data_IF_135797483286
#
_entry.id   IF_135797483286
#
_cell.length_a   1.000
_cell.length_b   1.000
_cell.length_c   1.000
_cell.angle_alpha   90.00
_cell.angle_beta   90.00
_cell.angle_gamma   90.00
#
_symmetry.space_group_name_H-M   'P 1'
#
loop_
_entity.id
_entity.type
_entity.pdbx_description
1 polymer ?
2 polymer ?
#
# COMPACT_ATOMS: atom_id res chain seq x y z
N UNK A 1 -35.77 -32.49 -23.18
CA UNK A 1 -34.83 -32.96 -24.23
C UNK A 1 -33.42 -33.21 -23.67
N UNK A 2 -32.89 -34.40 -23.94
CA UNK A 2 -31.54 -34.80 -23.50
C UNK A 2 -30.50 -33.90 -24.20
N UNK A 3 -30.92 -32.69 -24.57
CA UNK A 3 -30.04 -31.74 -25.23
C UNK A 3 -30.45 -30.32 -24.87
N UNK A 4 -31.73 -30.15 -24.58
CA UNK A 4 -32.24 -28.84 -24.21
C UNK A 4 -31.88 -28.62 -22.76
N UNK A 5 -32.16 -29.62 -21.95
CA UNK A 5 -31.84 -29.56 -20.53
C UNK A 5 -30.36 -29.30 -20.43
N UNK A 6 -29.64 -29.83 -21.40
CA UNK A 6 -28.21 -29.65 -21.41
C UNK A 6 -27.85 -28.16 -21.39
N UNK A 7 -28.53 -27.36 -22.20
CA UNK A 7 -28.23 -25.94 -22.21
C UNK A 7 -28.50 -25.32 -20.85
N UNK A 8 -29.68 -25.59 -20.31
CA UNK A 8 -30.05 -25.05 -19.01
C UNK A 8 -29.03 -25.38 -17.91
N UNK A 9 -28.60 -26.63 -17.84
CA UNK A 9 -27.64 -27.01 -16.81
C UNK A 9 -26.36 -26.20 -16.93
N UNK A 10 -25.98 -25.91 -18.16
CA UNK A 10 -24.77 -25.15 -18.39
C UNK A 10 -24.95 -23.68 -18.12
N UNK A 11 -26.13 -23.16 -18.45
CA UNK A 11 -26.43 -21.75 -18.24
C UNK A 11 -26.35 -21.43 -16.77
N UNK A 12 -26.57 -22.46 -15.96
CA UNK A 12 -26.52 -22.34 -14.52
C UNK A 12 -25.09 -22.41 -14.01
N UNK A 13 -24.34 -23.40 -14.47
CA UNK A 13 -22.95 -23.53 -14.05
C UNK A 13 -22.20 -22.26 -14.41
N UNK A 14 -22.33 -21.83 -15.66
CA UNK A 14 -21.69 -20.61 -16.10
C UNK A 14 -22.00 -19.55 -15.05
N UNK A 15 -23.28 -19.20 -14.92
CA UNK A 15 -23.67 -18.19 -13.93
C UNK A 15 -23.16 -18.55 -12.55
N UNK A 16 -23.18 -19.84 -12.24
CA UNK A 16 -22.69 -20.28 -10.96
C UNK A 16 -21.22 -19.85 -10.83
N UNK A 17 -20.41 -20.21 -11.83
CA UNK A 17 -19.00 -19.85 -11.82
C UNK A 17 -18.91 -18.40 -11.41
N UNK A 18 -19.81 -17.59 -11.94
CA UNK A 18 -19.83 -16.15 -11.65
C UNK A 18 -20.02 -15.74 -10.19
N UNK A 19 -21.16 -16.07 -9.60
CA UNK A 19 -21.38 -15.70 -8.21
C UNK A 19 -20.10 -16.03 -7.46
N UNK A 20 -19.69 -17.28 -7.54
CA UNK A 20 -18.47 -17.73 -6.89
C UNK A 20 -17.40 -16.66 -7.03
N UNK A 21 -17.24 -16.16 -8.25
CA UNK A 21 -16.27 -15.13 -8.55
C UNK A 21 -16.59 -13.84 -7.80
N UNK A 22 -17.86 -13.47 -7.76
CA UNK A 22 -18.25 -12.25 -7.06
C UNK A 22 -18.06 -12.49 -5.59
N UNK A 23 -18.79 -13.47 -5.08
CA UNK A 23 -18.70 -13.81 -3.69
C UNK A 23 -17.25 -13.76 -3.32
N UNK A 24 -16.39 -14.09 -4.29
CA UNK A 24 -14.94 -14.07 -4.07
C UNK A 24 -14.52 -12.66 -3.71
N UNK A 25 -14.70 -11.76 -4.66
CA UNK A 25 -14.37 -10.36 -4.47
C UNK A 25 -14.90 -9.84 -3.14
N UNK A 26 -16.20 -9.95 -2.96
CA UNK A 26 -16.82 -9.47 -1.74
C UNK A 26 -16.04 -9.94 -0.55
N UNK A 27 -15.65 -11.21 -0.57
CA UNK A 27 -14.89 -11.82 0.52
C UNK A 27 -13.66 -10.97 0.86
N UNK A 28 -13.15 -10.28 -0.15
CA UNK A 28 -11.99 -9.41 0.00
C UNK A 28 -12.44 -7.99 0.36
N UNK A 29 -13.31 -7.42 -0.47
CA UNK A 29 -13.84 -6.08 -0.28
C UNK A 29 -13.99 -5.79 1.21
N UNK A 30 -14.56 -6.73 1.96
CA UNK A 30 -14.73 -6.58 3.40
C UNK A 30 -13.40 -6.21 4.04
N UNK A 31 -12.50 -7.18 4.00
CA UNK A 31 -11.17 -7.06 4.55
C UNK A 31 -10.63 -5.64 4.47
N UNK A 32 -10.81 -4.97 3.33
CA UNK A 32 -10.32 -3.60 3.19
C UNK A 32 -10.82 -2.73 4.33
N UNK A 33 -12.12 -2.45 4.29
CA UNK A 33 -12.78 -1.64 5.30
C UNK A 33 -12.31 -2.19 6.63
N UNK A 34 -12.72 -3.42 6.92
CA UNK A 34 -12.34 -4.10 8.15
C UNK A 34 -11.04 -3.55 8.71
N UNK A 35 -10.11 -3.27 7.81
CA UNK A 35 -8.80 -2.79 8.17
C UNK A 35 -8.43 -1.40 7.69
N UNK A 36 -9.42 -0.60 7.31
CA UNK A 36 -9.16 0.76 6.83
C UNK A 36 -9.21 1.74 7.99
N UNK A 37 -8.50 2.86 7.84
CA UNK A 37 -8.43 3.90 8.87
C UNK A 37 -8.67 5.30 8.32
N UNK A 38 -9.47 6.08 9.04
CA UNK A 38 -9.82 7.43 8.62
C UNK A 38 -9.21 8.54 9.46
N UNK A 39 -7.92 8.43 9.76
CA UNK A 39 -7.27 9.47 10.55
C UNK A 39 -5.84 9.70 10.06
N UNK A 40 -5.60 9.37 8.79
CA UNK A 40 -4.28 9.57 8.22
C UNK A 40 -3.16 8.68 8.73
N UNK A 41 -3.52 7.63 9.44
CA UNK A 41 -2.51 6.72 9.95
C UNK A 41 -2.77 5.36 9.35
N UNK A 42 -1.77 4.48 9.38
CA UNK A 42 -1.92 3.15 8.81
C UNK A 42 -0.99 2.14 9.43
N UNK A 43 -1.44 0.90 9.46
CA UNK A 43 -0.64 -0.19 9.97
C UNK A 43 -0.82 -1.35 8.99
N UNK A 44 0.19 -1.54 8.14
CA UNK A 44 0.19 -2.58 7.13
C UNK A 44 0.79 -3.89 7.70
N UNK A 45 -0.06 -4.88 7.97
CA UNK A 45 0.42 -6.15 8.53
C UNK A 45 0.76 -7.11 7.41
N UNK A 46 2.05 -7.21 7.11
CA UNK A 46 2.48 -8.10 6.04
C UNK A 46 2.95 -9.45 6.56
N UNK A 47 2.08 -10.45 6.40
CA UNK A 47 2.34 -11.81 6.85
C UNK A 47 2.91 -12.69 5.74
N UNK A 48 3.84 -13.56 6.13
CA UNK A 48 4.51 -14.51 5.23
C UNK A 48 5.78 -13.92 4.60
N UNK A 49 6.59 -13.26 5.40
CA UNK A 49 7.81 -12.65 4.86
C UNK A 49 8.63 -13.62 4.01
N UNK A 50 9.34 -14.54 4.67
CA UNK A 50 10.18 -15.50 3.96
C UNK A 50 9.67 -15.77 2.56
N UNK A 51 8.49 -16.36 2.43
CA UNK A 51 7.94 -16.65 1.11
C UNK A 51 7.83 -15.39 0.24
N UNK A 52 7.05 -14.43 0.70
CA UNK A 52 6.81 -13.18 -0.03
C UNK A 52 8.05 -12.39 -0.45
N UNK A 53 9.13 -12.47 0.33
CA UNK A 53 10.36 -11.79 -0.03
C UNK A 53 10.92 -12.61 -1.15
N UNK A 54 11.11 -13.90 -0.87
CA UNK A 54 11.66 -14.80 -1.87
C UNK A 54 11.04 -14.47 -3.20
N UNK A 55 9.73 -14.33 -3.24
CA UNK A 55 9.07 -14.02 -4.50
C UNK A 55 9.63 -12.74 -5.09
N UNK A 56 9.96 -11.80 -4.21
CA UNK A 56 10.51 -10.50 -4.59
C UNK A 56 11.84 -10.62 -5.36
N UNK A 57 12.57 -11.70 -5.12
CA UNK A 57 13.84 -11.89 -5.80
C UNK A 57 13.57 -12.61 -7.11
N UNK A 58 12.84 -13.71 -7.05
CA UNK A 58 12.53 -14.45 -8.26
C UNK A 58 11.83 -13.51 -9.21
N UNK A 59 11.44 -12.35 -8.70
CA UNK A 59 10.78 -11.38 -9.54
C UNK A 59 9.40 -11.79 -10.03
N UNK A 60 8.64 -12.48 -9.20
CA UNK A 60 7.29 -12.89 -9.58
C UNK A 60 6.34 -11.82 -9.10
N UNK A 61 6.60 -11.33 -7.90
CA UNK A 61 5.78 -10.30 -7.30
C UNK A 61 6.75 -9.34 -6.63
N UNK A 62 7.14 -8.29 -7.36
CA UNK A 62 8.11 -7.34 -6.83
C UNK A 62 7.63 -6.50 -5.66
N UNK A 63 6.34 -6.15 -5.66
CA UNK A 63 5.78 -5.34 -4.58
C UNK A 63 4.31 -5.59 -4.28
N UNK A 64 3.88 -5.11 -3.12
CA UNK A 64 2.51 -5.24 -2.70
C UNK A 64 2.16 -3.85 -2.21
N UNK A 65 0.87 -3.52 -2.25
CA UNK A 65 0.40 -2.21 -1.80
C UNK A 65 -0.47 -2.46 -0.57
N UNK A 66 -0.69 -1.42 0.23
CA UNK A 66 -1.50 -1.58 1.43
C UNK A 66 -2.97 -1.39 1.15
N UNK A 67 -3.75 -1.38 2.21
CA UNK A 67 -5.18 -1.19 2.10
C UNK A 67 -5.34 0.30 1.94
N UNK A 68 -6.22 0.75 1.04
CA UNK A 68 -6.33 2.20 0.95
C UNK A 68 -6.82 2.72 2.28
N UNK A 69 -6.17 3.76 2.80
CA UNK A 69 -6.57 4.38 4.06
C UNK A 69 -6.59 5.87 3.79
N UNK A 70 -7.39 6.62 4.53
CA UNK A 70 -7.48 8.05 4.27
C UNK A 70 -7.12 8.95 5.45
N UNK A 71 -7.71 10.12 5.49
CA UNK A 71 -7.42 11.07 6.53
C UNK A 71 -8.67 11.84 6.96
N UNK A 72 -9.80 11.16 6.98
CA UNK A 72 -11.05 11.81 7.35
C UNK A 72 -12.13 11.17 6.53
N UNK A 73 -13.27 10.87 7.14
CA UNK A 73 -14.34 10.20 6.42
C UNK A 73 -14.41 10.50 4.94
N UNK A 74 -14.12 11.73 4.54
CA UNK A 74 -14.14 12.06 3.11
C UNK A 74 -12.93 12.90 2.70
N UNK A 75 -11.73 12.36 2.92
CA UNK A 75 -10.51 13.08 2.58
C UNK A 75 -9.72 12.50 1.43
N UNK A 76 -8.41 12.39 1.61
CA UNK A 76 -7.55 11.85 0.56
C UNK A 76 -7.54 10.33 0.61
N UNK A 77 -7.71 9.68 -0.53
CA UNK A 77 -7.65 8.23 -0.54
C UNK A 77 -6.20 8.01 -0.83
N UNK A 78 -5.51 7.32 0.07
CA UNK A 78 -4.08 7.05 -0.07
C UNK A 78 -3.73 5.65 0.42
N UNK A 79 -2.51 5.21 0.11
CA UNK A 79 -2.04 3.90 0.55
C UNK A 79 -0.55 3.75 0.32
N UNK A 80 0.03 2.68 0.86
CA UNK A 80 1.45 2.44 0.74
C UNK A 80 1.80 1.28 -0.17
N UNK A 81 3.05 1.30 -0.63
CA UNK A 81 3.58 0.28 -1.52
C UNK A 81 4.97 -0.07 -1.03
N UNK A 82 5.26 -1.36 -0.98
CA UNK A 82 6.56 -1.80 -0.53
C UNK A 82 7.19 -2.79 -1.48
N UNK A 83 8.50 -2.66 -1.61
CA UNK A 83 9.30 -3.54 -2.44
C UNK A 83 10.24 -4.23 -1.47
N UNK A 84 9.88 -5.46 -1.14
CA UNK A 84 10.65 -6.25 -0.21
C UNK A 84 12.10 -6.41 -0.60
N UNK A 85 12.36 -6.66 -1.87
CA UNK A 85 13.74 -6.81 -2.28
C UNK A 85 14.37 -5.47 -2.61
N UNK A 86 13.52 -4.48 -2.90
CA UNK A 86 14.01 -3.15 -3.21
C UNK A 86 13.78 -2.70 -4.63
N UNK A 87 13.70 -1.39 -4.82
CA UNK A 87 13.47 -0.83 -6.14
C UNK A 87 14.54 0.18 -6.53
N UNK A 88 15.07 0.00 -7.74
CA UNK A 88 16.07 0.90 -8.26
C UNK A 88 17.29 1.07 -7.38
N UNK A 89 17.35 2.20 -6.68
CA UNK A 89 18.49 2.50 -5.83
C UNK A 89 18.79 1.59 -4.65
N UNK A 90 17.92 0.63 -4.38
CA UNK A 90 18.18 -0.26 -3.25
C UNK A 90 17.89 -1.71 -3.56
N UNK A 91 17.54 -1.98 -4.80
CA UNK A 91 17.22 -3.33 -5.20
C UNK A 91 18.30 -4.24 -4.61
N UNK A 92 17.92 -5.46 -4.25
CA UNK A 92 18.85 -6.42 -3.68
C UNK A 92 19.61 -6.03 -2.42
N UNK A 93 19.64 -4.74 -2.11
CA UNK A 93 20.37 -4.29 -0.93
C UNK A 93 19.43 -3.98 0.23
N UNK A 94 18.42 -3.18 -0.08
CA UNK A 94 17.49 -2.74 0.93
C UNK A 94 16.05 -3.10 0.63
N UNK A 95 15.18 -2.53 1.45
CA UNK A 95 13.75 -2.67 1.31
C UNK A 95 13.33 -1.26 0.95
N UNK A 96 12.32 -1.12 0.10
CA UNK A 96 11.86 0.21 -0.29
C UNK A 96 10.38 0.33 -0.02
N UNK A 97 9.95 1.51 0.43
CA UNK A 97 8.54 1.72 0.71
C UNK A 97 8.18 3.14 0.35
N UNK A 98 6.97 3.30 -0.17
CA UNK A 98 6.50 4.60 -0.60
C UNK A 98 5.06 4.88 -0.24
N UNK A 99 4.76 6.17 -0.18
CA UNK A 99 3.44 6.68 0.13
C UNK A 99 2.82 6.95 -1.24
N UNK A 100 1.54 6.62 -1.41
CA UNK A 100 0.87 6.85 -2.69
C UNK A 100 -0.48 7.49 -2.53
N UNK A 101 -0.86 8.30 -3.49
CA UNK A 101 -2.15 8.94 -3.44
C UNK A 101 -3.05 8.36 -4.51
N UNK A 102 -4.24 7.95 -4.11
CA UNK A 102 -5.18 7.35 -5.04
C UNK A 102 -6.25 8.35 -5.45
N UNK A 103 -6.98 8.00 -6.51
CA UNK A 103 -8.07 8.82 -7.00
C UNK A 103 -9.14 8.57 -5.96
N UNK A 104 -9.56 9.63 -5.29
CA UNK A 104 -10.57 9.49 -4.25
C UNK A 104 -11.88 10.18 -4.58
N UNK A 105 -12.97 9.43 -4.46
CA UNK A 105 -14.30 9.93 -4.75
C UNK A 105 -14.58 11.34 -4.24
N UNK A 106 -13.70 11.89 -3.41
CA UNK A 106 -13.90 13.25 -2.90
C UNK A 106 -12.73 14.19 -3.13
N UNK A 107 -11.82 13.81 -4.03
CA UNK A 107 -10.66 14.63 -4.37
C UNK A 107 -11.10 15.97 -4.94
N UNK A 108 -12.35 16.04 -5.38
CA UNK A 108 -12.86 17.27 -5.97
C UNK A 108 -13.03 18.42 -4.99
N UNK A 109 -12.91 18.17 -3.70
CA UNK A 109 -13.09 19.26 -2.76
C UNK A 109 -11.84 19.46 -1.94
N UNK A 110 -10.89 18.55 -2.11
CA UNK A 110 -9.65 18.61 -1.38
C UNK A 110 -8.57 19.45 -2.06
N UNK A 111 -7.68 20.05 -1.25
CA UNK A 111 -6.60 20.88 -1.79
C UNK A 111 -5.62 20.05 -2.62
N UNK A 112 -5.02 20.69 -3.61
CA UNK A 112 -4.02 20.05 -4.45
C UNK A 112 -2.99 21.09 -4.82
N UNK A 113 -1.72 20.68 -4.93
CA UNK A 113 -1.33 19.29 -4.71
C UNK A 113 -1.40 18.90 -3.25
N UNK A 114 -1.19 17.61 -3.00
CA UNK A 114 -1.19 17.09 -1.66
C UNK A 114 -0.03 17.79 -0.98
N UNK A 115 -0.19 18.24 0.26
CA UNK A 115 0.92 18.91 0.91
C UNK A 115 1.21 18.42 2.31
N UNK A 116 0.24 17.74 2.92
CA UNK A 116 0.41 17.22 4.28
C UNK A 116 1.74 16.50 4.44
N UNK A 117 2.21 16.45 5.68
CA UNK A 117 3.46 15.79 6.02
C UNK A 117 3.20 14.29 6.18
N UNK A 118 4.09 13.47 5.64
CA UNK A 118 3.93 12.02 5.76
C UNK A 118 4.57 11.57 7.07
N UNK A 119 5.35 10.50 6.96
CA UNK A 119 6.09 9.87 8.05
C UNK A 119 5.91 8.40 7.88
N UNK A 120 6.95 7.77 7.35
CA UNK A 120 6.96 6.34 7.12
C UNK A 120 7.72 5.73 8.28
N UNK A 121 7.46 4.46 8.55
CA UNK A 121 8.19 3.79 9.62
C UNK A 121 7.89 2.31 9.77
N UNK A 122 8.96 1.55 9.95
CA UNK A 122 8.85 0.12 10.14
C UNK A 122 8.89 -0.14 11.63
N UNK A 123 7.84 -0.76 12.14
CA UNK A 123 7.75 -1.03 13.55
C UNK A 123 8.70 -2.12 13.99
N UNK A 124 9.09 -2.05 15.26
CA UNK A 124 9.99 -3.02 15.86
C UNK A 124 9.19 -3.92 16.80
N UNK A 125 9.05 -5.19 16.44
CA UNK A 125 8.30 -6.11 17.28
C UNK A 125 9.14 -6.60 18.48
N UNK A 126 10.42 -6.26 18.49
CA UNK A 126 11.25 -6.65 19.61
C UNK A 126 10.82 -5.80 20.79
N UNK A 127 11.36 -6.10 21.98
CA UNK A 127 11.02 -5.35 23.19
C UNK A 127 11.74 -4.01 23.29
N UNK A 128 12.80 -3.86 22.50
CA UNK A 128 13.59 -2.63 22.52
C UNK A 128 12.85 -1.48 21.84
N UNK A 129 11.67 -1.81 21.31
CA UNK A 129 10.76 -0.87 20.63
C UNK A 129 11.44 0.21 19.77
N UNK A 130 12.65 -0.05 19.28
CA UNK A 130 13.32 0.95 18.45
C UNK A 130 12.85 0.83 17.00
N UNK A 131 11.70 1.44 16.72
CA UNK A 131 11.11 1.43 15.39
C UNK A 131 11.94 2.37 14.54
N UNK A 132 11.85 2.22 13.22
CA UNK A 132 12.63 3.04 12.32
C UNK A 132 11.71 3.77 11.34
N UNK A 133 12.11 4.98 10.91
CA UNK A 133 11.30 5.73 9.97
C UNK A 133 11.69 7.18 9.71
N UNK A 134 11.35 7.68 8.52
CA UNK A 134 11.64 9.05 8.14
C UNK A 134 10.39 9.74 7.67
N UNK A 135 10.48 11.06 7.55
CA UNK A 135 9.35 11.88 7.14
C UNK A 135 9.75 13.03 6.22
N UNK A 136 8.77 13.67 5.61
CA UNK A 136 9.03 14.81 4.72
C UNK A 136 7.79 15.64 4.44
N UNK A 137 7.99 16.89 4.04
CA UNK A 137 6.89 17.77 3.68
C UNK A 137 6.92 17.69 2.17
N UNK A 138 5.97 16.96 1.57
CA UNK A 138 5.84 16.75 0.13
C UNK A 138 6.14 17.97 -0.75
N UNK A 139 7.20 17.89 -1.54
CA UNK A 139 7.54 18.97 -2.44
C UNK A 139 6.38 19.03 -3.44
N UNK A 140 5.79 20.23 -3.63
CA UNK A 140 4.67 20.50 -4.54
C UNK A 140 4.87 20.24 -6.03
N UNK A 141 5.94 20.79 -6.62
CA UNK A 141 6.23 20.63 -8.05
C UNK A 141 6.20 19.20 -8.64
N UNK A 142 6.17 18.19 -7.78
CA UNK A 142 6.18 16.81 -8.24
C UNK A 142 4.85 16.17 -8.62
N UNK A 143 4.93 15.37 -9.67
CA UNK A 143 3.80 14.65 -10.23
C UNK A 143 3.20 13.63 -9.29
N UNK A 144 3.80 13.52 -8.11
CA UNK A 144 3.37 12.56 -7.11
C UNK A 144 2.21 13.07 -6.28
N UNK A 145 2.08 14.38 -6.19
CA UNK A 145 1.01 14.96 -5.38
C UNK A 145 -0.03 15.82 -6.09
N UNK A 146 -0.01 15.81 -7.42
CA UNK A 146 -0.98 16.59 -8.19
C UNK A 146 -2.39 16.15 -7.77
N UNK A 147 -3.39 16.48 -8.58
CA UNK A 147 -4.76 16.05 -8.33
C UNK A 147 -4.79 14.79 -9.19
N UNK A 148 -4.89 13.62 -8.57
CA UNK A 148 -4.93 12.31 -9.22
C UNK A 148 -5.74 12.24 -10.51
N UNK A 149 -5.11 11.72 -11.56
CA UNK A 149 -5.77 11.56 -12.84
C UNK A 149 -6.28 10.13 -12.88
N UNK A 150 -5.35 9.18 -12.89
CA UNK A 150 -5.70 7.77 -12.94
C UNK A 150 -5.63 7.08 -11.59
N UNK A 151 -6.24 5.89 -11.50
CA UNK A 151 -6.28 5.11 -10.27
C UNK A 151 -5.45 5.63 -9.11
N UNK A 152 -4.14 5.78 -9.30
CA UNK A 152 -3.29 6.28 -8.22
C UNK A 152 -2.07 7.05 -8.73
N UNK A 153 -1.80 8.21 -8.14
CA UNK A 153 -0.65 9.02 -8.53
C UNK A 153 0.64 8.22 -8.56
N UNK A 154 1.76 8.90 -8.82
CA UNK A 154 3.05 8.21 -8.86
C UNK A 154 3.59 8.03 -7.45
N UNK A 155 4.17 6.85 -7.21
CA UNK A 155 4.73 6.50 -5.91
C UNK A 155 5.72 7.53 -5.38
N UNK A 156 6.17 7.35 -4.15
CA UNK A 156 7.13 8.28 -3.55
C UNK A 156 7.57 7.84 -2.15
N UNK A 157 8.89 7.74 -1.96
CA UNK A 157 9.43 7.34 -0.68
C UNK A 157 10.95 7.39 -0.60
N UNK A 158 11.53 6.28 -0.16
CA UNK A 158 12.97 6.16 -0.01
C UNK A 158 13.30 4.72 -0.35
N UNK A 159 13.85 4.48 -1.54
CA UNK A 159 14.19 3.12 -1.94
C UNK A 159 15.11 2.46 -0.93
N UNK A 160 15.84 3.29 -0.20
CA UNK A 160 16.78 2.79 0.79
C UNK A 160 16.35 3.09 2.22
N UNK A 161 15.11 2.76 2.54
CA UNK A 161 14.59 2.99 3.87
C UNK A 161 15.50 2.27 4.84
N UNK A 162 15.53 0.95 4.72
CA UNK A 162 16.35 0.12 5.60
C UNK A 162 17.09 -0.94 4.83
N UNK A 163 18.24 -1.34 5.35
CA UNK A 163 19.04 -2.38 4.71
C UNK A 163 18.40 -3.74 4.94
N UNK A 164 18.28 -4.53 3.87
CA UNK A 164 17.70 -5.85 4.00
C UNK A 164 18.44 -6.49 5.16
N UNK A 165 19.77 -6.44 5.08
CA UNK A 165 20.61 -6.99 6.13
C UNK A 165 20.16 -6.48 7.49
N UNK A 166 20.34 -5.19 7.73
CA UNK A 166 19.93 -4.61 9.01
C UNK A 166 18.52 -5.06 9.39
N UNK A 167 17.62 -5.07 8.41
CA UNK A 167 16.27 -5.49 8.67
C UNK A 167 16.27 -6.89 9.25
N UNK A 168 16.41 -7.87 8.37
CA UNK A 168 16.40 -9.28 8.74
C UNK A 168 17.23 -9.63 9.98
N UNK A 169 18.20 -8.79 10.33
CA UNK A 169 19.04 -9.09 11.49
C UNK A 169 18.68 -8.29 12.73
N UNK A 170 17.58 -7.55 12.65
CA UNK A 170 17.11 -6.76 13.77
C UNK A 170 15.89 -7.44 14.37
N UNK A 171 15.35 -6.88 15.44
CA UNK A 171 14.19 -7.46 16.12
C UNK A 171 12.84 -7.04 15.53
N UNK A 172 12.75 -6.95 14.20
CA UNK A 172 11.52 -6.55 13.51
C UNK A 172 10.79 -7.73 12.88
N UNK A 173 11.54 -8.68 12.34
CA UNK A 173 10.94 -9.86 11.74
C UNK A 173 10.47 -10.76 12.86
N UNK A 174 9.18 -11.08 12.89
CA UNK A 174 8.66 -11.97 13.93
C UNK A 174 7.49 -12.77 13.40
N UNK A 175 7.48 -14.06 13.72
CA UNK A 175 6.42 -14.94 13.25
C UNK A 175 6.19 -14.74 11.76
N UNK A 176 7.29 -14.62 11.04
CA UNK A 176 7.26 -14.43 9.59
C UNK A 176 6.24 -13.39 9.21
N UNK A 177 6.35 -12.22 9.81
CA UNK A 177 5.43 -11.15 9.51
C UNK A 177 5.92 -9.87 10.15
N UNK A 178 5.62 -8.73 9.52
CA UNK A 178 6.04 -7.45 10.06
C UNK A 178 5.07 -6.32 9.79
N UNK A 179 5.25 -5.22 10.52
CA UNK A 179 4.36 -4.08 10.42
C UNK A 179 4.94 -2.74 10.03
N UNK A 180 4.49 -2.23 8.89
CA UNK A 180 4.93 -0.93 8.40
C UNK A 180 3.86 0.05 8.83
N UNK A 181 4.26 1.28 9.13
CA UNK A 181 3.31 2.32 9.54
C UNK A 181 3.52 3.65 8.82
N UNK A 182 2.42 4.25 8.37
CA UNK A 182 2.46 5.54 7.70
C UNK A 182 1.73 6.57 8.54
N UNK A 183 2.21 7.81 8.53
CA UNK A 183 1.56 8.84 9.32
C UNK A 183 1.47 10.17 8.62
N UNK A 184 0.32 10.40 8.01
CA UNK A 184 0.06 11.63 7.30
C UNK A 184 -0.44 12.68 8.29
N UNK A 185 0.12 13.88 8.21
CA UNK A 185 -0.27 14.97 9.09
C UNK A 185 -1.69 15.39 8.72
N UNK A 186 -2.50 15.73 9.71
CA UNK A 186 -3.87 16.14 9.45
C UNK A 186 -4.31 17.30 10.29
N UNK A 187 -3.42 17.82 11.12
CA UNK A 187 -3.76 18.96 11.97
C UNK A 187 -3.77 20.24 11.13
N UNK A 188 -2.66 20.46 10.44
CA UNK A 188 -2.45 21.63 9.58
C UNK A 188 -3.33 21.50 8.34
N UNK A 189 -4.56 21.07 8.57
CA UNK A 189 -5.53 20.87 7.51
C UNK A 189 -6.90 20.82 8.16
N UNK A 190 -7.57 21.97 8.30
CA UNK A 190 -8.90 21.90 8.93
C UNK A 190 -9.84 20.89 8.25
N UNK A 191 -10.72 20.30 9.05
CA UNK A 191 -11.68 19.33 8.57
C UNK A 191 -13.02 20.04 8.31
N UNK A 192 -14.07 19.27 7.96
CA UNK A 192 -15.40 19.85 7.70
C UNK A 192 -15.96 20.70 8.86
N UNK B 1 16.91 14.19 6.30
CA UNK B 1 16.82 13.53 4.96
C UNK B 1 16.03 14.33 3.92
N UNK B 2 14.70 14.32 4.06
CA UNK B 2 13.80 15.00 3.12
C UNK B 2 14.14 14.49 1.71
N UNK B 3 14.23 15.42 0.75
CA UNK B 3 14.57 15.10 -0.64
C UNK B 3 13.92 13.78 -1.10
N UNK B 4 12.58 13.79 -1.29
CA UNK B 4 11.73 12.66 -1.72
C UNK B 4 12.02 12.09 -3.12
N UNK B 5 12.21 10.77 -3.22
CA UNK B 5 12.50 10.11 -4.51
C UNK B 5 11.39 9.08 -4.88
N UNK B 6 11.28 8.71 -6.16
CA UNK B 6 10.26 7.76 -6.65
C UNK B 6 10.74 6.34 -7.03
N UNK B 7 9.85 5.54 -7.60
CA UNK B 7 10.21 4.16 -7.96
C UNK B 7 10.30 3.91 -9.47
N UNK B 8 10.39 2.62 -9.84
CA UNK B 8 10.49 2.19 -11.25
C UNK B 8 9.22 1.44 -11.72
N UNK B 9 8.16 2.20 -12.02
CA UNK B 9 6.87 1.66 -12.47
C UNK B 9 6.01 2.71 -13.21
N UNK B 10 5.63 2.35 -14.45
CA UNK B 10 4.81 3.18 -15.34
C UNK B 10 4.42 2.38 -16.59
N UNK B 11 4.64 1.06 -16.57
CA UNK B 11 4.31 0.21 -17.71
C UNK B 11 2.94 0.55 -18.28
#
# INVERSE_FOLDING_TARGET
NTGLLESQLSRHDQMLSVHDIRLADMDLRFQVLETASYNGVLIWKIRDYKRRKQEAVMGKTLSLYSQPFYTGYFGYKMCARVYLNGDGMGKGTHLSLFFVIMRGEYDALLPWPFKQKVTLMLMDQGSSRRHLGDAFKPDPNSSSFKKPTGEMNIASGCPVFVAQTVLENGTYIKDDTIFIKVIVDTSDLPDP
CSVPIQCTDKT
#
